data_IF_151540820377
#
_entry.id   IF_151540820377
#
_cell.length_a   1.000
_cell.length_b   1.000
_cell.length_c   1.000
_cell.angle_alpha   90.00
_cell.angle_beta   90.00
_cell.angle_gamma   90.00
#
_symmetry.space_group_name_H-M   'P 1'
#
loop_
_entity.id
_entity.type
_entity.pdbx_description
1 polymer ?
#
# COMPACT_ATOMS: atom_id res chain seq x y z
N UNK A 1 -8.38 -23.75 4.24
CA UNK A 1 -8.35 -22.53 5.03
C UNK A 1 -8.47 -21.12 3.72
N UNK A 2 -9.34 -19.82 3.94
CA UNK A 2 -9.48 -19.17 3.21
C UNK A 2 -8.27 -18.15 3.31
N UNK A 3 -7.51 -18.22 1.62
CA UNK A 3 -6.83 -17.13 1.76
C UNK A 3 -6.89 -15.42 1.27
N UNK A 4 -6.50 -15.14 2.38
CA UNK A 4 -6.71 -13.79 2.93
C UNK A 4 -6.72 -13.00 1.42
N UNK A 5 -6.39 -12.75 0.65
CA UNK A 5 -6.41 -12.85 -1.09
C UNK A 5 -7.74 -12.56 -1.52
N UNK A 6 -8.48 -13.75 -1.47
CA UNK A 6 -9.63 -13.80 -1.64
C UNK A 6 -10.94 -12.70 -1.05
N UNK A 7 -10.38 -12.69 0.14
CA UNK A 7 -11.17 -11.89 1.18
C UNK A 7 -11.38 -10.62 0.56
N UNK A 8 -10.17 -9.98 0.69
CA UNK A 8 -9.64 -8.15 0.03
C UNK A 8 -9.90 -7.92 -1.15
N UNK A 9 -9.99 -9.30 -2.26
CA UNK A 9 -10.74 -9.04 -3.61
C UNK A 9 -12.32 -8.31 -3.25
N UNK A 10 -12.72 -9.18 -2.38
CA UNK A 10 -14.82 -9.15 -1.95
C UNK A 10 -14.89 -7.90 -1.47
N UNK A 11 -13.85 -7.17 -0.53
CA UNK A 11 -14.25 -6.74 0.73
C UNK A 11 -13.50 -5.14 0.13
N UNK A 12 -13.06 -5.12 -1.06
CA UNK A 12 -11.98 -4.12 -1.86
C UNK A 12 -12.50 -2.15 -1.20
N UNK A 13 -13.89 -2.51 -1.55
CA UNK A 13 -14.68 -1.32 -1.44
C UNK A 13 -15.12 -0.98 -0.01
N UNK A 14 -15.79 -1.38 1.10
CA UNK A 14 -15.72 -1.24 2.70
C UNK A 14 -14.23 -1.08 3.05
N UNK A 15 -13.34 -1.70 2.84
CA UNK A 15 -11.95 -1.26 3.41
C UNK A 15 -11.47 -0.47 2.68
N UNK A 16 -11.27 -0.10 1.50
CA UNK A 16 -11.43 1.28 1.46
C UNK A 16 -12.25 2.46 2.06
N UNK A 17 -13.13 2.42 2.00
CA UNK A 17 -13.85 3.44 3.11
C UNK A 17 -13.45 3.26 4.34
N UNK A 18 -13.11 2.25 5.25
CA UNK A 18 -12.59 2.32 6.62
C UNK A 18 -10.47 2.76 6.66
N UNK A 19 -10.09 2.32 5.56
CA UNK A 19 -8.73 2.97 5.07
C UNK A 19 -8.82 4.35 4.78
N UNK A 20 -9.39 4.97 4.39
CA UNK A 20 -9.94 6.75 4.19
C UNK A 20 -10.21 7.59 5.53
N UNK A 21 -10.15 6.61 6.78
CA UNK A 21 -10.63 7.28 7.56
C UNK A 21 -9.59 8.27 8.71
N UNK A 22 -9.67 9.36 8.87
CA UNK A 22 -8.35 10.35 9.40
C UNK A 22 -7.34 9.77 10.19
N UNK A 23 -7.56 8.97 11.55
CA UNK A 23 -7.14 8.26 11.93
C UNK A 23 -5.92 7.27 10.95
N UNK A 24 -6.50 6.30 10.22
CA UNK A 24 -5.63 5.26 9.43
C UNK A 24 -4.86 6.25 8.76
N UNK A 25 -4.75 7.57 7.55
CA UNK A 25 -4.16 8.62 7.18
C UNK A 25 -3.12 9.03 7.96
N UNK A 26 -3.36 9.67 9.37
CA UNK A 26 -2.47 10.32 10.29
C UNK A 26 -1.51 8.93 10.69
N UNK A 27 -1.60 7.74 10.55
CA UNK A 27 -1.15 6.80 11.22
C UNK A 27 -0.10 6.55 9.64
N UNK A 28 -0.40 6.57 8.37
CA UNK A 28 0.25 6.57 7.44
C UNK A 28 1.49 7.69 7.48
N UNK A 29 1.18 8.67 7.09
CA UNK A 29 1.74 9.68 7.66
C UNK A 29 3.27 9.96 8.29
N UNK A 30 2.75 9.54 9.90
CA UNK A 30 3.34 9.28 11.09
C UNK A 30 4.29 7.76 10.50
N UNK A 31 3.92 6.75 10.13
CA UNK A 31 5.22 5.57 9.39
C UNK A 31 5.93 6.31 8.28
N UNK A 32 5.43 6.78 7.06
CA UNK A 32 6.37 7.41 6.34
C UNK A 32 7.64 8.58 7.17
N UNK A 33 7.06 8.90 8.02
CA UNK A 33 7.86 10.09 8.61
C UNK A 33 9.34 9.64 8.97
N UNK A 34 8.94 8.03 9.74
CA UNK A 34 10.16 7.22 10.19
C UNK A 34 11.33 6.56 9.07
N UNK A 35 10.72 7.21 8.06
CA UNK A 35 12.02 6.90 7.09
C UNK A 35 13.48 7.11 7.52
N UNK A 36 14.66 6.58 7.57
CA UNK A 36 15.56 6.24 7.88
C UNK A 36 16.04 7.75 6.62
N UNK A 37 17.03 8.55 7.10
CA UNK A 37 17.50 9.66 6.16
C UNK A 37 18.19 9.24 5.12
N UNK A 38 17.69 10.00 3.94
CA UNK A 38 18.63 8.92 2.44
C UNK A 38 17.84 7.84 2.14
N UNK A 39 16.86 7.79 2.44
CA UNK A 39 16.01 6.51 1.83
C UNK A 39 15.28 6.84 0.67
N UNK A 40 15.39 6.16 -0.47
CA UNK A 40 15.39 6.37 -2.11
C UNK A 40 14.71 5.52 -2.74
N UNK A 41 14.27 4.16 -1.94
CA UNK A 41 13.84 3.15 -2.58
C UNK A 41 12.70 2.44 -1.67
N UNK A 42 11.77 2.33 -1.45
CA UNK A 42 10.96 1.84 -0.80
C UNK A 42 9.66 1.24 -1.09
N UNK A 43 9.57 -0.13 -0.46
CA UNK A 43 8.69 -1.29 -1.16
C UNK A 43 7.65 -1.44 0.27
N UNK A 44 6.18 -1.16 -0.03
CA UNK A 44 4.83 -1.31 0.60
C UNK A 44 4.60 -2.30 0.57
N UNK A 45 5.07 -3.29 1.33
CA UNK A 45 4.35 -4.73 1.33
C UNK A 45 2.96 -4.64 1.79
N UNK A 46 1.95 -5.41 0.73
CA UNK A 46 0.44 -4.95 1.42
C UNK A 46 -0.27 -4.17 1.09
N UNK A 47 0.20 -3.49 -0.11
CA UNK A 47 -0.48 -1.49 -0.05
C UNK A 47 -1.73 -1.09 -0.06
N UNK A 48 -2.57 -2.14 -0.09
CA UNK A 48 -3.88 -2.23 -0.72
C UNK A 48 -4.20 -1.01 -1.58
N UNK A 49 -5.44 0.14 -0.61
CA UNK A 49 -5.81 0.99 -1.68
C UNK A 49 -4.20 2.40 -2.14
N UNK A 50 -3.73 1.94 -1.52
CA UNK A 50 -2.00 2.71 -1.45
C UNK A 50 -1.99 3.82 -0.43
N UNK A 51 -2.85 4.05 0.28
CA UNK A 51 -2.67 5.15 1.45
C UNK A 51 -0.94 5.47 2.13
N UNK A 52 -0.55 4.15 2.48
CA UNK A 52 0.50 4.20 2.91
C UNK A 52 1.63 4.88 1.92
N UNK A 53 1.34 3.86 0.69
CA UNK A 53 2.36 4.58 -0.48
C UNK A 53 2.31 5.69 -1.23
N UNK A 54 0.94 6.31 -0.84
CA UNK A 54 1.02 7.56 -1.43
C UNK A 54 1.90 8.75 -0.32
N UNK A 55 1.73 8.60 0.81
CA UNK A 55 3.02 9.20 1.82
C UNK A 55 4.08 8.60 1.66
N UNK A 56 4.66 7.28 1.67
CA UNK A 56 5.66 6.96 0.78
C UNK A 56 6.20 7.75 -0.05
N UNK A 57 5.61 7.69 -1.20
CA UNK A 57 5.51 8.81 -2.50
C UNK A 57 6.15 10.24 -2.18
N UNK A 58 5.12 10.51 -1.31
CA UNK A 58 5.59 11.71 -0.51
C UNK A 58 7.08 12.37 -0.09
N UNK A 59 7.59 11.22 0.50
CA UNK A 59 8.64 11.37 1.68
C UNK A 59 10.10 11.07 0.79
N UNK A 60 10.03 9.86 -0.15
CA UNK A 60 11.05 9.65 -1.37
C UNK A 60 10.65 9.63 -2.46
N UNK A 61 9.71 10.01 -3.02
CA UNK A 61 9.49 10.77 -4.65
C UNK A 61 9.31 9.46 -5.45
N UNK A 62 9.85 9.19 -6.68
CA UNK A 62 9.49 8.07 -7.61
C UNK A 62 9.81 6.56 -7.16
N UNK A 63 11.11 6.47 -5.84
CA UNK A 63 10.95 4.76 -5.50
C UNK A 63 10.24 4.49 -4.51
N UNK A 64 9.64 4.97 -4.54
CA UNK A 64 8.13 4.51 -3.50
C UNK A 64 7.52 3.75 -4.85
N UNK A 65 7.07 2.59 -4.02
CA UNK A 65 6.51 1.34 -5.15
C UNK A 65 5.48 0.38 -3.95
N UNK A 66 4.31 0.18 -4.75
CA UNK A 66 3.39 -0.26 -3.47
C UNK A 66 3.15 -1.84 -4.04
N UNK A 67 2.92 -2.68 -3.22
CA UNK A 67 2.82 -4.10 -3.55
C UNK A 67 1.72 -5.08 -3.25
N UNK A 68 0.89 -5.63 -3.93
CA UNK A 68 -0.45 -6.09 -3.33
C UNK A 68 -0.63 -7.32 -4.32
N UNK A 69 -1.33 -8.14 -3.88
CA UNK A 69 -1.60 -9.72 -4.40
C UNK A 69 -3.00 -9.13 -4.33
N UNK A 70 -3.87 -8.32 -3.96
CA UNK A 70 -5.20 -7.94 -4.51
C UNK A 70 -5.56 -7.05 -5.83
N UNK A 71 -5.60 -7.41 -7.20
CA UNK A 71 -5.70 -6.92 -8.35
C UNK A 71 -6.95 -5.55 -7.90
N UNK A 72 -7.89 -6.08 -7.54
CA UNK A 72 -9.23 -4.89 -7.04
C UNK A 72 -8.79 -3.72 -5.97
N UNK A 73 -7.56 -4.22 -5.59
CA UNK A 73 -6.69 -3.22 -4.58
C UNK A 73 -5.79 -2.46 -5.44
N UNK A 74 -5.01 -2.52 -5.91
CA UNK A 74 -4.09 -1.88 -6.62
C UNK A 74 -5.15 -1.32 -8.28
N UNK A 75 -5.99 -1.37 -8.21
CA UNK A 75 -6.99 -0.63 -9.47
C UNK A 75 -7.17 0.91 -9.06
N UNK A 76 -7.53 0.42 -7.55
CA UNK A 76 -7.60 1.83 -6.32
C UNK A 76 -6.64 2.86 -6.36
N UNK A 77 -5.51 2.06 -6.19
CA UNK A 77 -3.90 2.73 -5.60
C UNK A 77 -3.99 3.21 -6.79
N UNK A 78 -3.76 2.44 -8.54
CA UNK A 78 -3.30 3.23 -9.64
C UNK A 78 -4.08 4.70 -9.57
N UNK A 79 -5.19 4.44 -9.06
CA UNK A 79 -6.03 6.38 -9.32
C UNK A 79 -5.47 7.22 -8.67
N UNK A 80 -4.25 6.86 -7.53
CA UNK A 80 -3.84 7.99 -6.36
C UNK A 80 -2.22 7.74 -7.91
N UNK A 81 -2.10 7.74 -8.72
CA UNK A 81 -1.13 7.59 -9.70
C UNK A 81 0.73 7.24 -9.02
N UNK A 82 -0.08 6.02 -8.33
CA UNK A 82 1.25 5.32 -7.91
C UNK A 82 1.68 4.23 -8.39
N UNK A 83 3.39 4.04 -8.11
CA UNK A 83 3.92 3.24 -8.98
C UNK A 83 3.62 1.63 -8.15
N UNK A 84 3.52 0.73 -8.70
CA UNK A 84 2.35 -0.63 -8.42
C UNK A 84 3.21 -1.87 -8.88
N UNK A 85 3.56 -2.95 -7.59
CA UNK A 85 3.67 -3.95 -8.58
C UNK A 85 2.40 -5.68 -7.58
N UNK A 86 2.24 -6.01 -8.97
CA UNK A 86 1.10 -7.53 -8.34
C UNK A 86 1.99 -8.08 -7.65
N UNK A 87 2.07 -8.49 -6.71
CA UNK A 87 3.06 -9.54 -6.00
C UNK A 87 2.64 -9.86 -4.36
N UNK A 88 3.29 -11.40 -3.92
CA UNK A 88 2.89 -12.41 -3.04
C UNK A 88 3.76 -12.34 -2.25
N UNK A 89 3.77 -11.48 -1.18
CA UNK A 89 4.59 -10.71 -0.18
C UNK A 89 5.11 -12.73 0.85
N UNK A 90 4.03 -13.64 0.77
CA UNK A 90 4.32 -15.02 0.90
C UNK A 90 5.31 -15.94 0.19
N UNK A 91 5.43 -15.11 -1.33
CA UNK A 91 6.51 -15.97 -2.28
C UNK A 91 7.96 -15.20 -2.02
N UNK A 92 8.30 -14.22 -0.89
CA UNK A 92 9.35 -13.62 -1.04
C UNK A 92 10.24 -14.24 -0.19
N UNK A 93 11.88 -14.13 -0.74
CA UNK A 93 12.49 -15.12 0.10
C UNK A 93 12.66 -14.35 1.54
N UNK A 94 12.96 -15.42 2.46
CA UNK A 94 12.99 -15.37 3.80
C UNK A 94 14.30 -15.76 4.18
#
# INVERSE_FOLDING_TARGET
MLRSSRIFALTSLPYELLASAPVWERHCAEMAAQLPPGARHVLDLGCGPGNSTAHLRDAVGPGAVGGDFSMPMLRRARRRGLALACMDAGALPV
#
